data_IF_010519357017
#
_entry.id   IF_010519357017
#
_cell.length_a   1.000
_cell.length_b   1.000
_cell.length_c   1.000
_cell.angle_alpha   90.00
_cell.angle_beta   90.00
_cell.angle_gamma   90.00
#
_symmetry.space_group_name_H-M   'P 1'
#
loop_
_entity.id
_entity.type
_entity.pdbx_description
1 polymer ?
#
# COMPACT_ATOMS: atom_id res chain seq x y z
N UNK A 1 -4.45 9.37 -27.65
CA UNK A 1 -4.19 8.01 -26.80
C UNK A 1 -3.01 7.67 -25.84
N UNK A 2 -2.60 7.66 -24.68
CA UNK A 2 -2.24 8.48 -23.94
C UNK A 2 -1.45 6.96 -23.31
N UNK A 3 -0.37 6.35 -23.81
CA UNK A 3 0.38 5.48 -23.78
C UNK A 3 0.87 5.64 -22.15
N UNK A 4 0.67 4.66 -21.36
CA UNK A 4 0.89 4.74 -19.82
C UNK A 4 2.27 4.25 -19.85
N UNK A 5 3.31 4.38 -19.82
CA UNK A 5 4.46 3.80 -19.91
C UNK A 5 5.30 3.42 -18.86
N UNK A 6 4.55 3.44 -17.41
CA UNK A 6 4.87 2.71 -16.50
C UNK A 6 3.47 1.84 -15.82
N UNK A 7 3.78 0.65 -14.96
CA UNK A 7 2.79 0.10 -14.55
C UNK A 7 2.46 1.01 -12.93
N UNK A 8 2.89 1.80 -12.09
CA UNK A 8 2.83 2.54 -11.65
C UNK A 8 1.35 4.04 -12.07
N UNK A 9 2.00 4.80 -12.94
CA UNK A 9 0.91 5.60 -13.78
C UNK A 9 -0.25 5.08 -14.09
N UNK A 10 -0.49 3.79 -14.80
CA UNK A 10 -1.76 2.64 -14.85
C UNK A 10 -2.17 2.32 -13.83
N UNK A 11 -1.70 2.38 -12.37
CA UNK A 11 -2.10 2.21 -11.49
C UNK A 11 -2.80 3.51 -10.82
N UNK A 12 -1.99 4.47 -10.76
CA UNK A 12 -2.43 5.51 -10.71
C UNK A 12 -3.77 6.38 -11.00
N UNK A 13 -3.84 6.02 -12.32
CA UNK A 13 -4.88 6.42 -13.12
C UNK A 13 -6.37 6.15 -12.95
N UNK A 14 -6.18 4.00 -12.62
CA UNK A 14 -7.17 3.87 -12.23
C UNK A 14 -7.86 4.01 -10.24
N UNK A 15 -6.63 4.63 -9.54
CA UNK A 15 -7.00 4.65 -8.58
C UNK A 15 -7.42 5.68 -8.66
N UNK A 16 -7.34 7.18 -9.00
CA UNK A 16 -7.34 8.53 -9.43
C UNK A 16 -8.77 8.59 -10.49
N UNK A 17 -9.35 7.53 -10.69
CA UNK A 17 -10.85 7.08 -11.65
C UNK A 17 -11.60 7.06 -10.81
N UNK A 18 -11.31 6.04 -10.00
CA UNK A 18 -12.12 5.02 -8.63
C UNK A 18 -12.61 6.42 -7.64
N UNK A 19 -11.19 6.62 -6.98
CA UNK A 19 -11.29 8.00 -6.23
C UNK A 19 -12.38 8.74 -6.67
N UNK A 20 -12.49 9.32 -7.95
CA UNK A 20 -13.42 10.10 -8.30
C UNK A 20 -14.79 10.00 -8.27
N UNK A 21 -14.80 8.67 -8.40
CA UNK A 21 -16.34 8.31 -8.86
C UNK A 21 -16.50 7.73 -7.12
N UNK A 22 -15.80 7.29 -6.44
CA UNK A 22 -16.02 7.43 -5.10
C UNK A 22 -16.77 8.62 -4.58
N UNK A 23 -15.61 9.63 -5.18
CA UNK A 23 -16.42 10.96 -4.22
C UNK A 23 -17.82 11.38 -4.76
N UNK A 24 -17.76 11.11 -5.91
CA UNK A 24 -19.10 11.41 -6.83
C UNK A 24 -20.25 10.64 -6.34
N UNK A 25 -20.06 9.38 -5.82
CA UNK A 25 -21.32 8.66 -5.40
C UNK A 25 -22.17 8.20 -6.37
N UNK A 26 -21.66 7.57 -7.16
CA UNK A 26 -22.09 7.19 -8.81
C UNK A 26 -22.66 5.67 -8.62
N UNK A 27 -21.53 4.80 -7.96
CA UNK A 27 -21.77 3.50 -7.76
C UNK A 27 -22.24 3.13 -6.48
N UNK A 28 -22.42 2.05 -6.12
CA UNK A 28 -23.16 1.35 -4.96
C UNK A 28 -21.88 0.68 -3.80
N UNK A 29 -22.09 1.33 -2.75
CA UNK A 29 -20.80 0.47 -1.57
C UNK A 29 -20.31 -0.50 -2.04
N UNK A 30 -20.83 -1.57 -2.39
CA UNK A 30 -20.40 -2.85 -2.39
C UNK A 30 -19.42 -3.32 -3.93
N UNK A 31 -19.94 -2.22 -5.13
CA UNK A 31 -19.31 -2.35 -6.35
C UNK A 31 -18.11 -1.18 -6.63
N UNK A 32 -18.19 -0.26 -5.36
CA UNK A 32 -17.04 0.62 -4.76
C UNK A 32 -15.92 -0.19 -4.39
N UNK A 33 -16.31 -0.86 -3.22
CA UNK A 33 -15.86 -2.13 -2.15
C UNK A 33 -14.42 -2.83 -3.13
N UNK A 34 -15.84 -3.16 -4.47
CA UNK A 34 -14.88 -4.96 -4.90
C UNK A 34 -13.65 -3.86 -5.83
N UNK A 35 -14.00 -2.53 -6.32
CA UNK A 35 -13.09 -2.01 -7.35
C UNK A 35 -11.85 -1.74 -6.27
N UNK A 36 -11.81 -1.02 -5.13
CA UNK A 36 -11.29 -0.84 -4.36
C UNK A 36 -10.32 -1.96 -3.73
N UNK A 37 -10.24 -3.44 -3.40
CA UNK A 37 -10.11 -4.35 -3.62
C UNK A 37 -9.12 -5.07 -4.52
N UNK A 38 -10.11 -4.77 -5.79
CA UNK A 38 -9.01 -4.76 -7.35
C UNK A 38 -7.87 -4.08 -7.20
N UNK A 39 -7.92 -2.71 -7.54
CA UNK A 39 -7.27 -1.79 -7.24
C UNK A 39 -6.02 -2.25 -6.44
N UNK A 40 -6.48 -2.84 -4.79
CA UNK A 40 -5.30 -3.44 -3.99
C UNK A 40 -4.33 -4.18 -4.39
N UNK A 41 -5.58 -5.79 -5.30
CA UNK A 41 -4.24 -6.70 -5.86
C UNK A 41 -3.38 -6.37 -6.61
N UNK A 42 -3.99 -5.05 -7.75
CA UNK A 42 -2.91 -4.54 -8.53
C UNK A 42 -1.78 -4.09 -8.21
N UNK A 43 -1.91 -3.54 -6.65
CA UNK A 43 -1.16 -2.26 -6.43
C UNK A 43 0.15 -3.64 -5.80
N UNK A 44 -0.29 -4.79 -5.43
CA UNK A 44 0.74 -6.11 -5.07
C UNK A 44 1.07 -6.40 -5.55
N UNK A 45 0.85 -6.86 -6.63
CA UNK A 45 1.27 -7.45 -8.14
C UNK A 45 2.40 -6.49 -8.76
N UNK A 46 2.23 -5.06 -8.25
CA UNK A 46 3.22 -4.06 -8.89
C UNK A 46 4.26 -3.90 -7.63
N UNK A 47 4.26 -3.75 -6.91
CA UNK A 47 5.11 -4.29 -5.23
C UNK A 47 5.98 -5.31 -5.46
N UNK A 48 5.05 -6.50 -6.02
CA UNK A 48 6.39 -7.64 -6.01
C UNK A 48 7.27 -7.26 -7.27
N UNK A 49 6.81 -6.88 -8.59
CA UNK A 49 7.65 -6.75 -9.56
C UNK A 49 8.72 -6.22 -9.46
N UNK A 50 7.72 -4.53 -8.55
CA UNK A 50 9.22 -3.72 -8.84
C UNK A 50 9.93 -3.29 -7.43
N UNK A 51 9.07 -3.83 -6.40
CA UNK A 51 9.96 -3.39 -5.00
C UNK A 51 10.85 -4.47 -4.63
N UNK A 52 10.26 -6.18 -4.89
CA UNK A 52 10.43 -7.00 -3.91
C UNK A 52 11.63 -7.55 -5.30
N UNK A 53 11.59 -7.88 -6.55
CA UNK A 53 11.95 -8.64 -7.42
C UNK A 53 13.03 -7.82 -8.11
N UNK A 54 13.05 -6.61 -8.17
CA UNK A 54 13.94 -5.79 -8.56
C UNK A 54 14.38 -4.67 -7.43
N UNK A 55 15.46 -3.64 -7.45
CA UNK A 55 15.95 -2.83 -6.85
C UNK A 55 15.21 -1.58 -7.35
N UNK A 56 14.40 -0.72 -6.27
CA UNK A 56 12.98 0.16 -6.10
C UNK A 56 14.03 1.66 -6.70
N UNK A 57 13.58 2.30 -7.65
CA UNK A 57 14.05 3.50 -8.30
C UNK A 57 13.41 4.33 -6.95
N UNK A 58 14.29 5.62 -7.08
CA UNK A 58 13.34 6.54 -5.98
C UNK A 58 12.10 7.22 -6.37
N UNK A 59 11.89 6.88 -7.83
CA UNK A 59 10.47 7.42 -8.62
C UNK A 59 9.52 6.27 -8.57
N UNK A 60 10.12 4.96 -8.07
CA UNK A 60 9.07 3.97 -7.89
C UNK A 60 8.41 4.16 -6.56
N UNK A 61 9.56 4.07 -5.36
CA UNK A 61 8.94 4.64 -4.10
C UNK A 61 8.65 5.77 -3.55
N UNK A 62 7.97 7.23 -4.74
CA UNK A 62 7.48 8.07 -4.56
C UNK A 62 5.70 7.47 -5.18
N UNK A 63 6.22 7.12 -5.89
CA UNK A 63 4.63 6.52 -6.60
C UNK A 63 4.53 5.42 -5.82
N UNK A 64 4.91 4.41 -5.10
CA UNK A 64 3.97 3.85 -4.09
C UNK A 64 3.96 4.23 -2.96
N UNK A 65 4.54 4.88 -2.23
CA UNK A 65 4.07 6.11 -1.15
C UNK A 65 2.70 6.49 -1.29
N UNK A 66 2.56 7.18 -2.79
CA UNK A 66 1.29 7.90 -2.91
C UNK A 66 0.55 6.75 -2.96
N UNK A 67 0.48 5.95 -3.95
CA UNK A 67 -0.70 5.14 -3.48
C UNK A 67 -1.21 4.21 -2.78
N UNK A 68 -0.58 3.96 -1.85
CA UNK A 68 -0.34 3.25 -0.30
C UNK A 68 -1.49 4.38 0.37
N UNK A 69 -0.96 5.27 0.82
CA UNK A 69 -1.84 6.45 1.27
C UNK A 69 -3.22 6.84 0.68
N UNK A 70 -3.43 6.97 -0.87
CA UNK A 70 -4.78 7.32 -1.08
C UNK A 70 -5.54 5.90 -0.75
N UNK A 71 -4.87 4.75 -1.08
CA UNK A 71 -5.85 3.48 -0.90
C UNK A 71 -5.97 3.67 0.48
N UNK A 72 -5.20 3.81 1.50
CA UNK A 72 -5.64 3.92 2.86
C UNK A 72 -7.03 4.38 3.01
N UNK A 73 -6.53 6.16 2.40
CA UNK A 73 -7.45 7.04 2.68
C UNK A 73 -9.17 6.31 2.27
N UNK A 74 -9.21 6.04 0.75
CA UNK A 74 -10.19 5.61 0.50
C UNK A 74 -11.04 4.33 0.81
N UNK A 75 -9.45 3.56 1.25
CA UNK A 75 -10.31 2.20 2.53
C UNK A 75 -11.24 2.67 3.79
N UNK A 76 -10.64 3.52 4.57
CA UNK A 76 -11.17 4.13 5.86
C UNK A 76 -12.13 4.81 5.76
N UNK A 77 -12.32 5.67 4.40
CA UNK A 77 -13.88 6.65 4.18
C UNK A 77 -14.69 5.04 3.83
N UNK A 78 -14.38 4.17 2.85
CA UNK A 78 -14.97 2.98 2.70
C UNK A 78 -15.64 2.37 3.98
N UNK A 79 -15.16 2.25 5.11
CA UNK A 79 -15.47 1.85 6.50
C UNK A 79 -16.27 2.76 7.17
N UNK A 80 -16.17 3.98 6.75
CA UNK A 80 -17.19 4.99 7.39
C UNK A 80 -18.35 5.24 6.99
N UNK A 81 -18.49 4.46 5.46
CA UNK A 81 -19.67 4.35 5.05
C UNK A 81 -20.40 3.44 5.26
N UNK A 82 -19.52 2.26 5.48
CA UNK A 82 -20.51 0.63 5.94
C UNK A 82 -21.67 1.27 7.16
N UNK A 83 -22.82 0.35 6.81
CA UNK A 83 -23.78 0.48 7.50
C UNK A 83 -23.44 0.03 8.85
N UNK A 84 -23.79 0.19 10.01
CA UNK A 84 -23.38 -0.11 10.99
C UNK A 84 -24.33 -1.69 11.58
N UNK A 85 -25.15 -1.72 10.60
CA UNK A 85 -26.27 -3.15 11.06
C UNK A 85 -26.23 -4.09 9.27
N UNK A 86 -25.60 -3.57 8.45
CA UNK A 86 -25.79 -3.82 7.13
C UNK A 86 -24.44 -4.52 6.69
N UNK A 87 -24.84 -6.18 5.58
CA UNK A 87 -23.73 -5.62 4.66
C UNK A 87 -23.85 -4.54 3.59
N UNK A 88 -23.09 -4.74 3.02
CA UNK A 88 -22.54 -3.71 1.44
C UNK A 88 -23.58 -4.58 0.23
N UNK A 89 -24.49 -5.39 0.56
CA UNK A 89 -24.56 -6.38 -0.57
C UNK A 89 -23.28 -6.82 -1.12
N UNK A 90 -22.19 -6.84 -1.08
CA UNK A 90 -21.48 -7.88 -1.44
C UNK A 90 -21.14 -9.14 -0.44
N UNK A 91 -21.69 -9.96 -1.04
CA UNK A 91 -22.46 -11.80 -0.65
C UNK A 91 -21.06 -12.14 -0.24
N UNK A 92 -19.36 -11.91 -0.43
CA UNK A 92 -18.29 -12.09 -0.68
C UNK A 92 -17.21 -11.57 0.24
N UNK A 93 -17.76 -10.41 0.70
CA UNK A 93 -16.66 -9.32 1.46
C UNK A 93 -17.41 -8.66 2.50
N UNK A 94 -16.78 -8.83 3.79
CA UNK A 94 -16.99 -8.44 4.99
C UNK A 94 -16.22 -7.12 5.16
N UNK A 95 -16.68 -6.36 5.97
CA UNK A 95 -16.44 -5.17 6.86
C UNK A 95 -14.75 -5.41 7.09
N UNK A 96 -14.89 -6.99 7.69
CA UNK A 96 -13.57 -6.92 8.44
C UNK A 96 -12.83 -7.70 7.63
N UNK A 97 -12.85 -7.94 6.73
CA UNK A 97 -11.90 -8.26 5.51
C UNK A 97 -11.20 -6.91 4.92
N UNK A 98 -12.63 -5.46 5.05
CA UNK A 98 -11.84 -4.47 4.43
C UNK A 98 -10.86 -3.61 5.60
N UNK A 99 -11.51 -3.85 6.49
CA UNK A 99 -10.78 -3.50 8.13
C UNK A 99 -9.52 -3.88 8.17
N UNK A 100 -9.40 -5.28 7.91
CA UNK A 100 -7.75 -6.27 7.53
C UNK A 100 -6.71 -5.86 6.99
N UNK A 101 -7.66 -5.80 5.53
CA UNK A 101 -6.84 -5.51 4.41
C UNK A 101 -6.25 -3.59 4.57
N UNK A 102 -6.87 -2.53 5.10
CA UNK A 102 -6.54 -1.07 5.58
C UNK A 102 -5.22 -1.09 6.63
N UNK A 103 -5.97 -2.00 7.34
CA UNK A 103 -4.25 -2.58 8.74
C UNK A 103 -3.61 -3.02 7.92
N UNK A 104 -3.42 -4.03 6.77
CA UNK A 104 -2.23 -4.59 6.05
C UNK A 104 -1.65 -3.07 5.08
N UNK A 105 -2.55 -2.23 5.14
CA UNK A 105 -1.93 -0.95 3.76
C UNK A 105 -1.13 -0.27 4.86
N UNK A 106 -1.76 -0.16 6.66
CA UNK A 106 -0.53 0.84 7.09
C UNK A 106 0.75 -0.03 7.76
N UNK A 107 0.50 -1.12 7.80
CA UNK A 107 1.65 -1.85 7.62
C UNK A 107 2.81 -1.52 7.30
N UNK A 108 2.32 -1.74 5.79
CA UNK A 108 3.07 -1.56 4.09
C UNK A 108 3.69 -0.36 4.49
N UNK A 109 2.58 0.45 4.68
CA UNK A 109 3.57 2.30 4.78
C UNK A 109 4.71 2.19 5.76
N UNK A 110 3.75 1.73 6.60
CA UNK A 110 5.18 1.80 7.72
C UNK A 110 6.32 0.88 7.90
N UNK A 111 6.43 0.16 6.92
CA UNK A 111 7.76 -1.11 6.46
C UNK A 111 8.27 -0.36 5.73
N UNK A 112 7.62 0.54 4.67
CA UNK A 112 8.18 1.11 3.32
C UNK A 112 8.73 2.32 3.82
N UNK A 113 7.92 2.98 4.17
CA UNK A 113 8.07 4.69 4.35
C UNK A 113 8.28 5.28 5.51
N UNK A 114 8.33 4.06 6.61
CA UNK A 114 8.57 4.45 7.90
C UNK A 114 9.78 5.11 8.75
N UNK A 115 10.25 6.29 9.07
CA UNK A 115 11.23 6.38 9.52
C UNK A 115 11.58 6.11 10.71
N UNK A 116 12.33 4.93 10.56
CA UNK A 116 13.50 4.38 11.65
C UNK A 116 14.57 5.34 11.45
N UNK A 117 14.34 5.94 12.58
CA UNK A 117 15.62 6.99 13.08
C UNK A 117 16.83 5.98 13.24
N UNK A 118 18.13 6.64 13.17
CA UNK A 118 19.33 5.92 13.28
C UNK A 118 19.50 5.03 14.34
N UNK A 119 19.27 5.87 15.34
CA UNK A 119 19.07 5.35 17.16
C UNK A 119 18.07 3.79 16.74
N UNK A 120 16.62 4.05 16.49
CA UNK A 120 15.95 3.03 16.60
C UNK A 120 16.18 1.96 15.48
N UNK A 121 16.83 2.10 14.58
CA UNK A 121 17.07 1.22 13.55
C UNK A 121 18.61 0.28 14.56
N UNK A 122 19.42 0.93 14.87
CA UNK A 122 20.41 0.29 15.66
C UNK A 122 19.98 -0.24 17.21
N UNK A 123 18.68 0.16 18.04
CA UNK A 123 17.47 -0.41 18.71
C UNK A 123 17.29 -1.75 19.07
N UNK A 124 16.52 -1.58 17.49
CA UNK A 124 16.10 -2.91 16.70
C UNK A 124 16.53 -4.21 16.82
N UNK A 125 18.22 -3.85 15.73
CA UNK A 125 19.23 -4.45 15.56
C UNK A 125 19.88 -5.52 16.59
N UNK A 126 20.10 -4.82 17.67
CA UNK A 126 20.50 -5.21 19.22
C UNK A 126 19.47 -5.97 19.93
N UNK A 127 18.57 -5.43 19.66
CA UNK A 127 17.26 -6.44 20.25
C UNK A 127 17.05 -8.02 19.51
N UNK A 128 16.97 -7.67 18.40
CA UNK A 128 16.63 -9.06 17.33
C UNK A 128 17.84 -10.06 17.37
N UNK A 129 19.29 -9.28 17.05
CA UNK A 129 20.27 -9.85 17.04
C UNK A 129 21.74 -10.03 18.22
N UNK A 130 21.00 -9.29 18.92
CA UNK A 130 21.85 -9.38 20.15
C UNK A 130 23.22 -8.93 20.01
N UNK A 131 23.54 -7.87 18.87
CA UNK A 131 24.68 -6.99 18.89
C UNK A 131 24.48 -5.53 18.40
N UNK A 132 25.56 -4.75 18.56
CA UNK A 132 25.28 -3.65 18.04
C UNK A 132 25.51 -3.19 16.75
N UNK A 133 24.51 -2.50 15.86
CA UNK A 133 24.49 -2.70 14.23
C UNK A 133 25.98 -1.98 14.11
N UNK A 134 26.67 -1.17 14.74
CA UNK A 134 28.06 -0.96 14.48
C UNK A 134 29.18 -2.25 14.48
N UNK A 135 28.77 -3.62 14.73
CA UNK A 135 29.39 -4.71 14.75
C UNK A 135 29.04 -5.80 13.20
N UNK A 136 28.03 -5.08 12.82
CA UNK A 136 27.29 -5.77 11.98
C UNK A 136 27.82 -5.35 10.52
N UNK A 137 29.16 -5.61 10.10
CA UNK A 137 29.69 -5.93 8.52
C UNK A 137 28.72 -6.40 7.57
N UNK A 138 27.73 -5.45 7.12
CA UNK A 138 27.32 -5.67 5.82
C UNK A 138 28.43 -5.33 5.07
N UNK A 139 28.77 -6.56 4.30
CA UNK A 139 29.86 -6.79 3.28
C UNK A 139 29.61 -5.44 2.07
N UNK A 140 30.08 -4.50 1.79
CA UNK A 140 30.32 -3.38 1.45
C UNK A 140 30.71 -4.18 -0.09
N UNK A 141 29.53 -3.84 -0.68
CA UNK A 141 29.72 -4.55 -2.06
C UNK A 141 29.87 -3.15 -2.78
N UNK A 142 31.23 -2.57 -2.80
CA UNK A 142 31.42 -1.99 -3.57
C UNK A 142 32.54 -2.33 -3.95
N UNK A 143 31.95 -2.55 -5.34
CA UNK A 143 33.64 -3.13 -6.64
C UNK A 143 33.11 -3.83 -7.65
N UNK A 144 32.75 -3.47 -8.28
CA UNK A 144 33.02 -3.56 -10.06
C UNK A 144 32.31 -2.51 -11.04
#
# INVERSE_FOLDING_TARGET
MMTLTSPWQALACIVGHNTRDLIAGRFTLASEVASWFKTLAMLRESEAERLMENDPTPEDLDWHRTLVTTLIADGERLLLDWPANGSANADRISRADLEAAVLGLHATQSMWHGELTADQRKAIIREVFGVDADQLKFGSAAAA
#
